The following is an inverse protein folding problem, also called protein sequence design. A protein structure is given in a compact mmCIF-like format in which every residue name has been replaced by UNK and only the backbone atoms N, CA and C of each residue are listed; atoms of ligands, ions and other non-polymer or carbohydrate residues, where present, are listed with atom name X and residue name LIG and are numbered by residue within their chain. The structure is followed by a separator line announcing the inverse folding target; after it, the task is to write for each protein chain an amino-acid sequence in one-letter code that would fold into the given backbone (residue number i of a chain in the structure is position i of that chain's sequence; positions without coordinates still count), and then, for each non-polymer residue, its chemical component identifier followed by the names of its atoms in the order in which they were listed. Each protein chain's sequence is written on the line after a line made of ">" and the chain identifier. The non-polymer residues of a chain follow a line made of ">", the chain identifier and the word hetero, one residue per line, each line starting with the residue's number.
data_IF_770100898502
#
_entry.id   IF_770100898502
#
_cell.length_a   1.000
_cell.length_b   1.000
_cell.length_c   1.000
_cell.angle_alpha   90.00
_cell.angle_beta   90.00
_cell.angle_gamma   90.00
#
_symmetry.space_group_name_H-M   'P 1'
#
loop_
_entity.id
_entity.type
_entity.pdbx_description
1 polymer ?
#
# COMPACT_ATOMS: atom_id res chain seq x y z
N UNK A 1 9.71 8.43 -23.77
CA UNK A 1 8.88 9.04 -23.67
C UNK A 1 8.50 8.76 -21.34
N UNK A 2 8.36 10.46 -21.00
CA UNK A 2 8.55 10.14 -19.42
C UNK A 2 7.19 9.72 -19.31
N UNK A 3 6.71 8.93 -18.30
CA UNK A 3 5.48 8.23 -18.19
C UNK A 3 4.60 9.27 -17.08
N UNK A 4 3.49 9.35 -18.15
CA UNK A 4 2.18 10.43 -18.47
C UNK A 4 1.76 10.19 -16.51
N UNK A 5 1.53 11.48 -15.95
CA UNK A 5 1.52 11.79 -14.20
C UNK A 5 0.16 10.42 -13.97
N UNK A 6 -0.71 9.99 -15.04
CA UNK A 6 -1.18 9.04 -14.37
C UNK A 6 -1.11 7.96 -14.10
N UNK A 7 0.66 7.63 -14.51
CA UNK A 7 0.75 6.08 -14.43
C UNK A 7 1.38 6.25 -12.67
N UNK A 8 1.86 7.17 -12.25
CA UNK A 8 1.96 7.19 -10.82
C UNK A 8 0.88 6.94 -9.45
N UNK A 9 -0.32 6.93 -9.83
CA UNK A 9 -1.60 6.79 -9.00
C UNK A 9 -1.74 4.91 -8.40
N UNK A 10 -2.14 4.47 -7.26
CA UNK A 10 -1.79 3.43 -7.12
C UNK A 10 -3.75 2.75 -7.35
N UNK A 11 -4.36 3.52 -7.82
CA UNK A 11 -5.83 3.15 -8.47
C UNK A 11 -5.87 2.63 -9.64
N UNK A 12 -5.19 2.20 -10.50
CA UNK A 12 -5.47 1.68 -11.27
C UNK A 12 -3.91 0.59 -11.66
N UNK A 13 -4.30 -0.75 -12.46
CA UNK A 13 -3.21 -1.39 -12.58
C UNK A 13 -1.80 -1.21 -13.43
N UNK A 14 -2.02 -0.30 -14.02
CA UNK A 14 -0.69 0.32 -14.58
C UNK A 14 0.21 1.02 -13.74
N UNK A 15 -0.69 2.05 -12.99
CA UNK A 15 -0.45 3.00 -11.60
C UNK A 15 0.45 2.00 -10.76
N UNK A 16 -0.25 1.31 -10.30
CA UNK A 16 0.31 0.14 -9.35
C UNK A 16 1.70 -1.14 -9.70
N UNK A 17 1.52 -1.30 -11.08
CA UNK A 17 3.01 -2.04 -11.63
C UNK A 17 4.01 -0.72 -12.18
N UNK A 18 3.51 0.59 -12.54
CA UNK A 18 4.60 1.52 -12.57
C UNK A 18 5.61 1.70 -10.88
N UNK A 19 4.73 2.14 -9.92
CA UNK A 19 5.14 2.20 -8.49
C UNK A 19 6.07 0.66 -7.82
N UNK A 20 5.88 -0.01 -8.46
CA UNK A 20 6.31 -1.33 -8.52
C UNK A 20 7.97 -1.37 -9.09
N UNK A 21 7.84 -0.81 -10.27
CA UNK A 21 9.35 -0.85 -11.23
C UNK A 21 9.50 0.63 -11.31
N UNK A 22 9.70 1.23 -10.53
CA UNK A 22 10.61 2.44 -10.45
C UNK A 22 10.98 2.81 -9.20
N UNK A 23 12.15 2.75 -8.52
CA UNK A 23 12.75 3.88 -7.49
C UNK A 23 12.35 5.51 -7.64
N UNK A 24 11.09 5.54 -6.45
CA UNK A 24 10.26 6.46 -6.46
C UNK A 24 10.32 6.96 -4.95
N UNK A 25 10.30 8.24 -4.73
CA UNK A 25 9.58 8.99 -3.40
C UNK A 25 8.45 8.84 -3.60
N UNK A 26 6.99 8.48 -4.65
CA UNK A 26 5.74 8.56 -4.55
C UNK A 26 5.13 7.69 -3.73
N UNK A 27 5.86 6.27 -3.71
CA UNK A 27 5.19 5.55 -2.24
C UNK A 27 5.17 5.30 -1.64
N UNK A 28 6.42 5.78 -0.83
CA UNK A 28 6.35 6.07 0.64
C UNK A 28 5.06 8.11 1.06
N UNK A 29 4.99 8.70 -0.15
CA UNK A 29 4.22 9.66 -0.15
C UNK A 29 2.76 9.13 -0.35
N UNK A 30 2.20 8.11 -1.12
CA UNK A 30 0.51 7.84 -0.86
C UNK A 30 1.08 6.60 0.18
N UNK A 31 1.64 6.11 0.33
CA UNK A 31 1.40 5.21 1.79
C UNK A 31 1.35 5.75 3.15
N UNK A 32 2.18 7.17 3.36
CA UNK A 32 1.78 7.84 4.74
C UNK A 32 0.32 8.46 4.18
N UNK A 33 0.25 9.39 2.72
CA UNK A 33 -1.01 9.83 2.78
C UNK A 33 -1.99 8.97 3.56
N UNK A 34 -2.43 7.82 2.82
CA UNK A 34 -3.36 7.04 3.28
C UNK A 34 -3.33 6.23 4.50
N UNK A 35 -2.12 6.61 5.44
CA UNK A 35 -2.23 6.25 6.50
C UNK A 35 -3.07 7.21 7.48
N UNK A 36 -2.24 9.10 7.04
CA UNK A 36 -2.86 9.78 7.54
C UNK A 36 -4.35 9.58 7.64
N UNK A 37 -5.29 9.27 6.42
CA UNK A 37 -6.38 9.48 6.23
C UNK A 37 -7.08 8.72 7.14
N UNK A 38 -6.38 7.10 7.01
CA UNK A 38 -6.75 6.13 7.94
C UNK A 38 -7.00 6.71 9.58
N UNK A 39 -5.63 6.86 9.70
CA UNK A 39 -5.86 7.74 11.28
C UNK A 39 -6.86 8.90 11.48
N UNK A 40 -6.48 9.67 10.76
CA UNK A 40 -7.68 10.85 10.81
C UNK A 40 -9.36 9.70 11.18
N UNK A 41 -9.62 9.13 10.07
CA UNK A 41 -10.44 8.11 10.36
C UNK A 41 -11.24 7.72 11.42
N UNK A 42 -10.49 7.23 12.09
CA UNK A 42 -10.01 6.53 13.28
C UNK A 42 -10.39 7.43 14.22
N UNK A 43 -9.60 8.49 14.48
CA UNK A 43 -10.05 9.79 15.36
C UNK A 43 -11.57 9.99 15.03
N UNK A 44 -11.77 10.32 14.17
CA UNK A 44 -13.15 11.37 14.06
C UNK A 44 -14.02 9.85 14.68
N UNK A 45 -14.19 8.53 14.61
CA UNK A 45 -14.49 7.16 14.73
C UNK A 45 -14.86 7.90 16.11
N UNK A 46 -13.55 7.90 16.81
CA UNK A 46 -13.67 7.72 18.02
C UNK A 46 -14.07 8.96 19.14
N UNK A 47 -13.97 10.06 18.30
CA UNK A 47 -14.60 11.04 19.03
C UNK A 47 -16.17 11.51 18.78
N UNK A 48 -17.04 10.74 17.89
CA UNK A 48 -18.48 10.85 17.55
C UNK A 48 -19.14 9.84 18.18
N UNK A 49 -17.90 8.09 18.19
CA UNK A 49 -18.92 7.35 18.65
C UNK A 49 -18.49 6.96 20.09
N UNK A 50 -17.60 6.77 20.35
CA UNK A 50 -16.92 6.06 21.88
C UNK A 50 -16.77 7.02 22.98
N UNK A 51 -15.81 8.57 22.33
CA UNK A 51 -16.02 9.37 23.64
C UNK A 51 -17.03 9.86 24.49
N UNK A 52 -18.24 10.25 23.14
CA UNK A 52 -19.63 10.72 24.17
C UNK A 52 -19.74 9.59 24.85
N UNK A 53 -20.22 8.30 24.32
CA UNK A 53 -20.61 7.38 25.68
C UNK A 53 -19.54 7.67 26.60
N UNK A 54 -18.26 7.61 26.81
CA UNK A 54 -17.35 7.27 27.82
C UNK A 54 -18.05 8.94 28.73
N UNK A 55 -18.11 10.21 28.03
CA UNK A 55 -18.16 11.31 28.99
C UNK A 55 -19.52 11.48 29.50
N UNK A 56 -20.52 10.60 28.70
CA UNK A 56 -21.59 10.77 29.16
C UNK A 56 -21.66 9.74 30.55
N UNK A 57 -20.69 8.60 30.59
CA UNK A 57 -20.51 7.19 31.85
C UNK A 57 -19.78 8.39 33.26
N UNK A 58 -18.68 9.26 32.36
CA UNK A 58 -17.90 9.80 33.52
C UNK A 58 -19.07 10.35 33.99
N UNK A 59 -19.77 11.31 33.52
CA UNK A 59 -20.71 12.54 34.39
C UNK A 59 -21.63 11.68 34.86
N UNK A 60 -22.00 10.63 34.62
CA UNK A 60 -23.25 9.70 35.20
C UNK A 60 -22.17 8.88 36.72
N UNK A 61 -21.22 8.94 36.80
CA UNK A 61 -20.60 8.44 38.10
C UNK A 61 -21.17 8.68 39.36
N UNK A 62 -21.04 8.29 40.10
CA UNK A 62 -21.56 8.61 41.97
C UNK A 62 -20.52 9.43 42.16
N UNK A 63 -20.59 10.17 43.47
CA UNK A 63 -19.62 10.34 44.00
C UNK A 63 -18.99 9.77 44.80
N UNK A 64 -18.99 8.22 45.08
CA UNK A 64 -18.26 7.62 45.81
C UNK A 64 -18.03 6.07 44.90
N UNK A 65 -16.89 5.60 45.10
CA UNK A 65 -16.67 4.38 44.11
C UNK A 65 -15.32 4.28 43.67
N UNK A 66 -14.80 2.90 43.82
CA UNK A 66 -13.80 2.49 43.30
C UNK A 66 -13.62 1.18 43.20
N UNK A 67 -12.72 0.90 42.46
CA UNK A 67 -11.51 -0.82 42.03
C UNK A 67 -10.42 -0.60 43.05
N UNK A 68 -10.85 -1.42 44.52
CA UNK A 68 -9.19 -1.69 44.80
C UNK A 68 -9.19 -3.21 45.72
N UNK A 69 -8.25 -3.67 45.52
CA UNK A 69 -7.41 -5.31 45.98
C UNK A 69 -8.01 -5.77 45.12
N UNK A 70 -8.53 -6.00 43.89
CA UNK A 70 -9.14 -6.65 43.16
C UNK A 70 -10.43 -6.70 43.16
N UNK A 71 -11.04 -5.91 43.56
CA UNK A 71 -12.66 -5.59 43.86
C UNK A 71 -13.02 -4.21 43.39
N UNK A 72 -14.59 -4.31 43.03
CA UNK A 72 -15.03 -2.77 42.54
C UNK A 72 -16.09 -2.69 44.18
N UNK A 73 -15.87 -1.75 44.68
CA UNK A 73 -16.84 -0.93 45.84
C UNK A 73 -17.45 0.31 44.70
N UNK A 74 -19.19 -0.40 44.77
CA UNK A 74 -19.87 0.70 44.10
C UNK A 74 -21.09 0.63 44.95
N UNK A 75 -21.67 1.88 45.59
CA UNK A 75 -22.05 2.89 46.38
C UNK A 75 -23.78 2.20 46.44
N UNK A 76 -24.21 2.05 45.27
CA UNK A 76 -25.64 0.90 45.23
C UNK A 76 -25.16 -0.35 44.83
N UNK A 77 -26.18 -1.66 45.40
CA UNK A 77 -25.53 -2.83 44.99
C UNK A 77 -26.44 -3.47 44.11
N UNK A 78 -26.76 -2.59 43.22
CA UNK A 78 -27.63 -2.41 42.10
C UNK A 78 -26.76 -2.20 40.76
N UNK A 79 -27.27 -3.18 39.51
CA UNK A 79 -27.18 -2.58 38.08
C UNK A 79 -27.55 -1.04 37.67
N UNK A 80 -26.53 -0.77 37.29
CA UNK A 80 -26.57 0.93 36.79
C UNK A 80 -26.05 1.03 35.40
N UNK A 81 -26.73 1.26 34.57
CA UNK A 81 -26.31 1.68 33.35
C UNK A 81 -25.82 3.23 33.42
N UNK A 82 -24.50 3.28 33.12
CA UNK A 82 -23.55 4.25 33.25
C UNK A 82 -23.73 5.52 31.84
N UNK A 83 -23.55 4.23 30.50
CA UNK A 83 -23.66 5.09 29.36
C UNK A 83 -24.36 3.65 28.29
N UNK A 84 -25.19 4.33 27.30
CA UNK A 84 -25.83 3.33 26.35
C UNK A 84 -25.65 4.26 25.06
N UNK A 85 -24.97 3.72 23.83
CA UNK A 85 -24.95 4.11 21.83
C UNK A 85 -24.73 3.08 21.62
N UNK A 86 -25.48 3.20 20.36
CA UNK A 86 -25.29 2.03 19.34
C UNK A 86 -23.88 1.03 19.52
N UNK A 87 -22.84 1.86 19.47
CA UNK A 87 -21.29 1.67 19.72
C UNK A 87 -20.69 1.10 21.04
N UNK A 88 -21.04 1.66 21.98
CA UNK A 88 -20.53 1.15 23.05
C UNK A 88 -21.48 1.27 24.28
N UNK A 89 -22.24 0.05 25.48
CA UNK A 89 -22.40 0.43 26.42
C UNK A 89 -21.72 0.67 27.38
N UNK A 90 -21.81 1.23 28.78
CA UNK A 90 -20.79 0.83 29.64
C UNK A 90 -22.10 0.54 31.10
N UNK A 91 -21.90 -0.20 31.63
CA UNK A 91 -22.43 -0.77 32.46
C UNK A 91 -21.55 -0.93 34.09
N UNK A 92 -22.46 -0.94 35.24
CA UNK A 92 -21.84 -1.42 36.36
C UNK A 92 -22.76 -2.68 37.09
N UNK A 93 -22.93 -3.57 37.12
CA UNK A 93 -23.21 -4.79 38.08
C UNK A 93 -22.05 -5.84 38.95
N UNK A 94 -22.67 -5.09 40.35
CA UNK A 94 -22.00 -5.15 41.53
C UNK A 94 -22.07 -7.05 42.20
N UNK A 95 -23.40 -7.44 42.14
CA UNK A 95 -24.12 -8.69 42.23
C UNK A 95 -23.91 -9.89 40.83
N UNK A 96 -23.44 -9.69 39.77
CA UNK A 96 -23.30 -10.42 38.48
C UNK A 96 -24.81 -11.04 37.93
N UNK A 97 -25.29 -10.01 38.50
CA UNK A 97 -26.89 -10.41 38.55
C UNK A 97 -26.95 -10.59 36.66
N UNK A 98 -27.34 -11.57 36.38
CA UNK A 98 -27.75 -12.01 34.56
C UNK A 98 -28.40 -10.87 33.97
N UNK A 99 -28.30 -10.23 32.83
CA UNK A 99 -28.83 -8.74 32.31
C UNK A 99 -28.82 -9.07 30.91
N UNK A 100 -30.12 -8.88 30.71
CA UNK A 100 -30.95 -9.92 29.40
C UNK A 100 -29.42 -8.56 28.42
N UNK A 101 -29.50 -9.49 26.99
CA UNK A 101 -28.89 -8.36 25.56
C UNK A 101 -28.00 -7.77 25.78
N UNK A 102 -27.19 -8.16 24.30
CA UNK A 102 -26.00 -6.97 24.24
C UNK A 102 -27.03 -5.57 23.17
N UNK A 103 -26.94 -4.90 23.91
CA UNK A 103 -27.42 -3.29 23.07
C UNK A 103 -26.75 -2.34 22.62
N UNK A 104 -25.28 -2.61 22.59
CA UNK A 104 -24.26 -2.32 21.91
C UNK A 104 -23.38 -3.49 21.27
N UNK A 105 -22.64 -2.31 20.22
CA UNK A 105 -21.49 -3.23 19.30
C UNK A 105 -20.67 -3.32 20.57
N UNK A 106 -20.43 -2.85 21.28
CA UNK A 106 -19.48 -3.15 22.53
C UNK A 106 -20.05 -2.85 23.48
N UNK A 107 -20.58 -3.98 24.42
CA UNK A 107 -20.58 -3.94 25.78
C UNK A 107 -19.68 -4.02 26.89
N UNK A 108 -19.57 -3.28 27.57
CA UNK A 108 -18.69 -3.53 28.97
C UNK A 108 -19.40 -2.93 30.28
N UNK A 109 -19.07 -4.58 30.99
CA UNK A 109 -19.26 -4.30 32.35
C UNK A 109 -18.29 -4.47 33.27
N UNK A 110 -18.46 -3.68 34.28
CA UNK A 110 -17.89 -3.96 35.54
C UNK A 110 -18.67 -4.64 36.60
N UNK A 111 -18.29 -5.47 37.05
CA UNK A 111 -18.75 -6.86 38.21
C UNK A 111 -17.77 -6.81 39.41
N UNK A 112 -18.08 -7.25 40.52
CA UNK A 112 -17.40 -7.29 41.52
C UNK A 112 -15.96 -7.59 41.31
N UNK A 113 -15.48 -8.11 40.67
CA UNK A 113 -14.24 -8.77 40.78
C UNK A 113 -13.29 -8.68 39.27
N UNK A 114 -14.24 -8.47 38.38
CA UNK A 114 -13.25 -8.73 36.68
C UNK A 114 -14.59 -7.46 36.18
N UNK A 115 -13.37 -7.33 35.13
CA UNK A 115 -14.19 -6.40 33.98
C UNK A 115 -14.66 -7.37 32.74
N UNK A 116 -15.97 -7.39 32.55
CA UNK A 116 -16.33 -7.80 30.83
C UNK A 116 -16.46 -7.61 30.36
N UNK A 117 -15.99 -7.68 28.88
CA UNK A 117 -16.21 -7.03 27.28
C UNK A 117 -17.20 -7.90 26.25
N UNK A 118 -18.50 -7.36 25.72
CA UNK A 118 -18.96 -8.27 24.98
C UNK A 118 -18.93 -7.67 23.69
N UNK A 119 -19.01 -8.54 22.91
CA UNK A 119 -19.01 -7.54 21.33
C UNK A 119 -19.45 -9.01 20.26
N UNK A 120 -19.35 -8.85 19.08
CA UNK A 120 -20.18 -9.36 17.80
C UNK A 120 -18.49 -10.85 18.03
N UNK A 121 -17.42 -10.43 18.02
CA UNK A 121 -16.02 -11.21 17.98
C UNK A 121 -16.20 -11.84 19.47
N UNK A 122 -16.91 -12.49 20.52
CA UNK A 122 -16.75 -12.81 21.66
C UNK A 122 -17.27 -12.05 23.14
N UNK A 123 -16.69 -12.94 24.22
CA UNK A 123 -16.99 -12.26 25.45
C UNK A 123 -15.87 -12.70 26.02
N UNK A 124 -15.53 -11.67 26.74
CA UNK A 124 -13.92 -11.41 27.11
C UNK A 124 -14.15 -10.75 28.70
N UNK A 125 -13.09 -11.44 29.39
CA UNK A 125 -13.04 -10.97 30.77
C UNK A 125 -11.99 -10.47 31.51
N UNK A 126 -11.69 -9.79 32.30
CA UNK A 126 -10.41 -9.48 32.66
C UNK A 126 -10.47 -9.09 33.84
N UNK A 127 -9.63 -10.21 35.02
CA UNK A 127 -9.99 -9.63 36.55
C UNK A 127 -9.01 -8.30 36.90
N UNK A 128 -9.31 -7.72 37.75
CA UNK A 128 -9.32 -6.95 38.43
C UNK A 128 -7.63 -7.11 38.91
N UNK A 129 -6.35 -6.11 38.24
CA UNK A 129 -5.37 -6.30 39.00
C UNK A 129 -5.38 -6.30 40.41
N UNK A 130 -4.53 -7.43 41.71
CA UNK A 130 -4.60 -6.84 43.31
C UNK A 130 -4.21 -5.72 43.72
N UNK A 131 -3.57 -5.43 43.13
CA UNK A 131 -2.69 -3.49 43.01
C UNK A 131 -3.14 -2.59 42.37
N UNK A 132 -4.20 -2.37 41.99
CA UNK A 132 -5.17 -1.94 40.99
C UNK A 132 -5.64 -0.79 42.23
N UNK A 133 -5.93 0.44 42.45
CA UNK A 133 -6.74 1.66 43.07
C UNK A 133 -7.01 2.56 42.01
N UNK A 134 -7.87 2.25 41.61
CA UNK A 134 -8.50 3.07 40.39
C UNK A 134 -10.05 3.70 41.05
N UNK A 135 -10.23 5.17 40.87
CA UNK A 135 -11.19 5.93 41.50
C UNK A 135 -12.16 5.81 40.41
N UNK A 136 -13.41 5.68 40.81
CA UNK A 136 -14.43 5.61 40.02
C UNK A 136 -15.64 6.45 40.46
N UNK A 137 -14.95 7.37 41.25
CA UNK A 137 -15.67 8.56 41.46
C UNK A 137 -15.66 9.84 40.49
N UNK A 138 -17.39 10.17 40.63
CA UNK A 138 -17.12 11.71 39.45
C UNK A 138 -16.02 12.77 39.68
N UNK A 139 -15.78 13.36 41.15
CA UNK A 139 -14.88 14.17 41.19
C UNK A 139 -13.31 14.14 41.25
N UNK A 140 -13.56 13.05 40.68
CA UNK A 140 -11.62 12.44 40.41
C UNK A 140 -11.38 12.03 39.00
N UNK A 141 -12.50 11.19 38.48
CA UNK A 141 -12.48 11.07 37.19
C UNK A 141 -12.78 12.09 36.08
N UNK A 142 -13.51 13.43 36.37
CA UNK A 142 -13.87 14.05 36.03
C UNK A 142 -13.33 14.97 35.15
N UNK A 143 -12.00 15.57 36.24
CA UNK A 143 -10.79 16.10 35.42
C UNK A 143 -10.02 15.44 34.99
N UNK A 144 -9.57 14.18 35.41
CA UNK A 144 -8.97 13.62 34.45
C UNK A 144 -9.39 13.42 33.00
N UNK A 145 -10.27 12.95 33.08
CA UNK A 145 -10.60 12.62 31.77
C UNK A 145 -11.04 13.86 30.78
N UNK A 146 -11.64 15.13 31.48
CA UNK A 146 -11.42 16.17 30.60
C UNK A 146 -9.92 16.75 30.11
N UNK A 147 -9.09 16.43 30.95
CA UNK A 147 -7.63 16.20 30.88
C UNK A 147 -7.16 15.79 29.53
N UNK A 148 -7.65 14.38 29.89
CA UNK A 148 -6.46 13.07 28.87
C UNK A 148 -7.15 12.92 27.35
N UNK A 149 -8.95 13.77 27.10
CA UNK A 149 -9.50 13.49 25.82
C UNK A 149 -8.89 14.30 24.55
N UNK A 150 -7.81 14.97 24.68
CA UNK A 150 -6.99 15.83 23.40
C UNK A 150 -6.03 15.29 23.44
N UNK A 151 -4.76 14.75 24.20
CA UNK A 151 -4.08 13.21 24.29
C UNK A 151 -4.98 11.75 23.83
N UNK A 152 -6.05 11.21 24.24
CA UNK A 152 -6.44 10.30 23.28
C UNK A 152 -7.06 10.26 21.99
N UNK A 153 -7.46 11.44 21.64
CA UNK A 153 -7.67 11.66 20.24
C UNK A 153 -6.55 11.84 19.48
N UNK A 154 -5.52 12.36 19.85
CA UNK A 154 -3.92 12.39 19.05
C UNK A 154 -3.17 10.72 19.21
N UNK A 155 -3.96 10.10 20.10
CA UNK A 155 -2.75 8.42 20.14
C UNK A 155 -3.46 8.06 19.48
N UNK A 156 -4.96 8.15 19.15
CA UNK A 156 -5.95 7.02 18.21
C UNK A 156 -5.24 7.75 17.11
N UNK A 157 -5.10 8.96 16.64
CA UNK A 157 -5.14 9.27 14.84
C UNK A 157 -3.41 8.68 14.79
N UNK A 158 -2.14 8.85 15.59
CA UNK A 158 -1.27 8.42 15.28
C UNK A 158 -1.16 6.80 15.38
N UNK A 159 -2.00 6.03 16.20
CA UNK A 159 -1.71 4.41 16.41
C UNK A 159 -2.80 4.05 14.96
N UNK A 160 -3.79 4.96 14.70
CA UNK A 160 -4.48 4.20 13.27
C UNK A 160 -3.72 4.64 12.05
N UNK A 161 -2.86 5.74 12.14
CA UNK A 161 -1.63 5.72 11.12
C UNK A 161 -0.92 4.86 11.08
N UNK A 162 -0.31 4.30 11.69
CA UNK A 162 0.68 3.71 12.50
C UNK A 162 0.48 1.99 11.92
N UNK A 163 -0.64 1.50 12.35
CA UNK A 163 -1.18 0.50 12.26
C UNK A 163 -1.73 0.29 10.19
N UNK A 164 -2.12 1.41 9.67
CA UNK A 164 -2.06 1.25 8.60
C UNK A 164 -0.69 1.00 7.98
N UNK A 165 0.53 2.02 8.63
CA UNK A 165 1.76 1.56 7.91
C UNK A 165 1.97 0.24 8.35
N UNK A 166 2.01 0.00 9.19
CA UNK A 166 2.59 -1.52 9.97
C UNK A 166 2.31 -2.48 9.32
N UNK A 167 0.41 -2.70 9.25
CA UNK A 167 -0.31 -3.63 8.42
C UNK A 167 -0.09 -3.94 7.15
N UNK A 168 0.01 -3.18 6.34
CA UNK A 168 0.35 -2.86 4.91
C UNK A 168 1.83 -3.26 4.40
N UNK A 169 2.69 -2.90 5.06
CA UNK A 169 4.16 -3.48 5.07
C UNK A 169 4.34 -4.28 5.53
N UNK A 170 3.79 -5.43 6.51
CA UNK A 170 3.57 -6.46 6.34
C UNK A 170 3.07 -7.52 6.01
N UNK A 171 1.72 -7.47 5.17
CA UNK A 171 1.05 -7.81 4.36
C UNK A 171 1.76 -7.95 3.00
N UNK A 172 2.50 -6.82 2.81
CA UNK A 172 3.07 -6.78 1.94
C UNK A 172 4.80 -7.49 1.94
N UNK A 173 5.36 -7.75 2.86
CA UNK A 173 6.26 -9.00 2.99
C UNK A 173 5.74 -10.48 2.95
N UNK A 174 4.96 -10.57 3.50
CA UNK A 174 4.04 -11.98 3.19
C UNK A 174 3.68 -12.18 1.69
N UNK A 175 2.87 -11.39 1.37
CA UNK A 175 2.57 -11.30 0.31
C UNK A 175 3.70 -11.22 -1.08
N UNK A 176 4.57 -10.58 -1.37
CA UNK A 176 5.45 -10.16 -2.14
C UNK A 176 6.23 -11.87 -2.77
N UNK A 177 6.48 -12.93 -1.84
CA UNK A 177 7.24 -14.14 -2.73
C UNK A 177 5.91 -14.90 -3.54
N UNK A 178 4.50 -14.54 -3.02
CA UNK A 178 3.40 -15.04 -3.66
C UNK A 178 3.29 -14.23 -4.69
N UNK A 179 3.40 -13.15 -4.98
CA UNK A 179 3.45 -12.31 -6.23
C UNK A 179 4.62 -12.22 -7.14
N UNK A 180 5.82 -12.87 -6.72
CA UNK A 180 6.66 -13.32 -7.38
C UNK A 180 6.88 -14.61 -7.67
N UNK A 181 6.44 -15.53 -7.49
CA UNK A 181 5.77 -16.91 -7.74
C UNK A 181 5.02 -16.61 -9.28
N UNK A 182 4.12 -16.04 -9.05
CA UNK A 182 3.16 -15.08 -9.95
C UNK A 182 3.69 -14.95 -10.93
N UNK A 183 4.30 -13.57 -10.62
CA UNK A 183 5.01 -12.88 -12.22
C UNK A 183 6.65 -13.79 -11.96
N UNK A 184 6.70 -15.11 -11.92
CA UNK A 184 7.28 -15.78 -12.62
C UNK A 184 6.92 -17.04 -13.57
N UNK A 185 5.76 -17.25 -13.31
CA UNK A 185 4.98 -18.03 -13.86
C UNK A 185 4.45 -17.41 -15.64
N UNK A 186 4.00 -16.08 -14.98
CA UNK A 186 3.66 -14.98 -16.13
C UNK A 186 4.87 -14.78 -17.00
N UNK A 187 6.24 -15.69 -16.94
CA UNK A 187 6.92 -14.69 -17.54
C UNK A 187 7.69 -12.66 -17.21
N UNK A 188 7.07 -12.46 -16.00
CA UNK A 188 7.38 -11.22 -15.95
C UNK A 188 8.95 -10.75 -15.06
N UNK A 189 9.65 -9.71 -15.50
CA UNK A 189 10.56 -9.32 -14.42
C UNK A 189 10.06 -8.38 -13.69
N UNK A 190 10.61 -8.69 -12.24
CA UNK A 190 10.23 -7.69 -11.09
C UNK A 190 11.37 -8.28 -10.37
N UNK A 191 11.46 -7.62 -9.40
CA UNK A 191 12.76 -7.72 -8.13
C UNK A 191 11.38 -8.22 -6.92
N UNK A 192 12.21 -9.32 -6.15
CA UNK A 192 11.27 -8.65 -4.27
C UNK A 192 10.82 -7.91 -3.83
N UNK A 193 11.89 -6.77 -3.81
CA UNK A 193 11.81 -5.38 -4.02
C UNK A 193 10.12 -5.20 -4.44
N UNK A 194 10.45 -4.93 -5.74
CA UNK A 194 8.88 -4.39 -6.30
C UNK A 194 7.98 -5.13 -6.18
N UNK A 195 8.27 -6.59 -6.23
CA UNK A 195 6.74 -7.55 -5.05
C UNK A 195 6.23 -6.53 -4.56
N UNK A 196 7.31 -6.04 -3.35
CA UNK A 196 6.57 -5.88 -1.87
C UNK A 196 5.36 -4.35 -2.79
N UNK A 197 7.17 -3.28 -2.78
CA UNK A 197 6.29 -2.32 -3.13
C UNK A 197 4.92 -2.22 -4.08
N UNK A 198 4.50 -3.64 -5.31
CA UNK A 198 3.44 -3.62 -5.28
C UNK A 198 2.10 -4.17 -4.63
N UNK A 199 2.62 -4.99 -3.77
CA UNK A 199 1.54 -5.23 -2.56
C UNK A 199 0.83 -4.21 -2.22
N UNK A 200 2.16 -3.55 -1.24
CA UNK A 200 1.77 -2.25 -0.78
C UNK A 200 0.73 -1.37 -1.61
N UNK A 201 1.78 -0.84 -2.82
CA UNK A 201 1.05 -0.08 -3.45
C UNK A 201 -0.53 -0.32 -3.90
N UNK A 202 -0.95 -1.77 -4.21
CA UNK A 202 -2.26 -2.59 -4.61
C UNK A 202 -2.93 -2.12 -3.22
N UNK A 203 -2.98 -2.05 -1.78
CA UNK A 203 -3.67 -2.05 -0.71
C UNK A 203 -4.35 -0.55 -0.56
N UNK A 204 -3.53 0.31 -1.15
CA UNK A 204 -3.66 1.49 -0.43
C UNK A 204 -5.47 2.00 -0.88
N UNK A 205 -5.74 2.01 -2.48
CA UNK A 205 -7.31 2.12 -2.41
C UNK A 205 -8.12 1.29 -1.53
N UNK A 206 -8.13 0.02 -1.18
CA UNK A 206 -8.62 -0.50 -0.22
C UNK A 206 -8.64 -0.40 1.44
N UNK A 207 -7.43 0.48 1.99
CA UNK A 207 -7.53 1.38 3.00
C UNK A 207 -8.11 2.80 3.01
N UNK A 208 -7.96 3.38 1.40
CA UNK A 208 -9.04 4.44 1.52
C UNK A 208 -10.68 4.04 1.76
N UNK A 209 -11.10 2.74 1.04
CA UNK A 209 -12.48 2.33 1.14
C UNK A 209 -12.38 1.61 2.99
N UNK A 210 -11.90 1.77 3.45
CA UNK A 210 -11.61 1.21 4.81
C UNK A 210 -12.01 2.27 5.69
N UNK A 211 -11.14 3.50 5.19
CA UNK A 211 -11.46 4.83 6.27
C UNK A 211 -12.68 5.54 5.86
N UNK A 212 -13.40 5.62 4.27
CA UNK A 212 -14.14 5.74 4.26
C UNK A 212 -15.51 4.83 4.77
N UNK A 213 -15.27 4.08 5.15
CA UNK A 213 -16.77 2.48 5.22
C UNK A 213 -16.63 3.12 6.88
N UNK A 214 -15.40 3.21 7.78
CA UNK A 214 -14.86 3.78 9.37
C UNK A 214 -15.80 4.99 9.73
N UNK A 215 -15.45 5.61 8.60
CA UNK A 215 -16.62 7.52 8.73
C UNK A 215 -17.92 7.28 8.49
N UNK A 216 -18.19 6.41 7.32
CA UNK A 216 -20.20 5.75 7.45
C UNK A 216 -20.61 5.16 9.02
N UNK A 217 -19.67 4.37 9.08
CA UNK A 217 -19.88 3.51 10.63
C UNK A 217 -20.21 4.63 11.63
N UNK A 218 -19.30 5.61 12.06
CA UNK A 218 -19.26 6.73 12.43
C UNK A 218 -20.13 7.66 12.72
N UNK A 219 -20.73 7.99 11.51
CA UNK A 219 -21.92 8.35 11.29
C UNK A 219 -22.92 8.30 10.92
N UNK A 220 -23.51 6.60 11.67
CA UNK A 220 -25.13 5.91 11.79
C UNK A 220 -25.37 5.57 10.15
N UNK A 221 -24.85 6.12 9.25
CA UNK A 221 -24.55 5.21 7.89
C UNK A 221 -24.72 3.91 7.63
N UNK A 222 -23.55 3.32 8.42
CA UNK A 222 -23.31 2.04 8.79
C UNK A 222 -23.64 1.07 9.91
N UNK A 223 -24.29 -0.15 9.44
CA UNK A 223 -23.75 -1.11 11.12
C UNK A 223 -22.17 -1.44 11.22
N UNK A 224 -22.39 -2.63 12.40
CA UNK A 224 -20.90 -3.04 12.77
C UNK A 224 -20.78 -4.28 11.51
N UNK A 225 -21.66 -4.77 11.13
CA UNK A 225 -21.71 -5.68 9.94
C UNK A 225 -21.51 -5.11 8.50
N UNK A 226 -22.06 -3.77 8.19
CA UNK A 226 -21.72 -3.50 6.77
C UNK A 226 -20.72 -2.74 7.01
N UNK A 227 -19.86 -2.39 7.50
CA UNK A 227 -18.88 -1.74 7.81
C UNK A 227 -17.53 -3.39 7.52
N UNK A 228 -17.55 -4.50 8.31
CA UNK A 228 -17.11 -5.10 7.72
C UNK A 228 -17.29 -5.94 6.89
N UNK A 229 -18.40 -5.69 5.47
CA UNK A 229 -18.78 -6.09 4.56
C UNK A 229 -17.73 -5.41 3.49
N UNK A 230 -17.75 -4.20 4.20
CA UNK A 230 -16.42 -3.11 3.02
C UNK A 230 -15.04 -3.17 3.80
N UNK A 231 -14.94 -3.82 4.47
CA UNK A 231 -13.55 -4.13 5.23
C UNK A 231 -13.12 -5.30 4.14
N UNK A 232 -13.96 -6.54 4.06
CA UNK A 232 -13.60 -7.73 3.01
C UNK A 232 -12.96 -7.10 2.11
N UNK A 233 -14.42 -6.20 1.84
CA UNK A 233 -14.43 -5.86 -0.39
C UNK A 233 -13.25 -5.16 -0.63
N UNK A 234 -12.79 -4.32 0.37
CA UNK A 234 -11.81 -3.63 0.41
C UNK A 234 -10.46 -4.46 0.23
N UNK A 235 -10.54 -5.88 0.92
CA UNK A 235 -9.25 -6.21 0.55
C UNK A 235 -9.00 -7.48 -0.47
N UNK A 236 -10.17 -7.31 -1.03
CA UNK A 236 -10.61 -8.00 -2.29
C UNK A 236 -10.41 -7.18 -3.55
N UNK A 237 -10.78 -5.89 -3.34
CA UNK A 237 -10.08 -5.16 -4.09
C UNK A 237 -8.57 -4.72 -4.20
N UNK A 238 -7.94 -4.62 -3.18
CA UNK A 238 -6.66 -4.76 -3.09
C UNK A 238 -5.46 -6.10 -3.70
N UNK A 239 -6.54 -7.52 -3.71
CA UNK A 239 -5.77 -8.13 -4.07
C UNK A 239 -6.00 -8.22 -5.81
N UNK A 240 -7.04 -7.54 -6.29
CA UNK A 240 -7.49 -7.71 -7.67
C UNK A 240 -6.66 -6.90 -8.25
N UNK A 241 -6.43 -5.62 -7.62
CA UNK A 241 -5.30 -4.90 -8.03
C UNK A 241 -3.58 -5.12 -8.38
N UNK A 242 -3.96 -6.12 -7.24
CA UNK A 242 -2.24 -6.80 -7.41
C UNK A 242 -2.35 -8.18 -8.52
N UNK A 243 -2.86 -8.59 -8.83
CA UNK A 243 -2.94 -9.70 -9.75
C UNK A 243 -2.92 -8.82 -11.02
N UNK A 244 -4.05 -7.82 -11.40
CA UNK A 244 -4.09 -7.14 -12.44
C UNK A 244 -2.71 -6.16 -12.69
N UNK A 245 -2.44 -5.97 -11.87
CA UNK A 245 -0.85 -5.45 -11.89
C UNK A 245 0.17 -6.17 -12.11
N UNK A 246 0.32 -7.14 -11.77
CA UNK A 246 1.18 -8.12 -11.80
C UNK A 246 1.25 -8.87 -13.82
N UNK A 247 0.03 -8.81 -14.40
CA UNK A 247 -0.27 -9.04 -15.63
C UNK A 247 0.22 -7.58 -16.49
N UNK A 248 0.56 -6.37 -16.11
CA UNK A 248 1.04 -5.36 -16.36
C UNK A 248 2.66 -4.85 -16.31
N UNK A 249 3.19 -5.87 -15.66
CA UNK A 249 4.86 -6.04 -15.39
C UNK A 249 5.62 -6.13 -16.99
N UNK A 250 6.58 -5.83 -16.94
CA UNK A 250 7.40 -5.62 -17.91
C UNK A 250 7.87 -7.63 -18.03
N UNK A 251 7.60 -7.79 -19.09
CA UNK A 251 7.51 -9.37 -20.06
C UNK A 251 9.71 -9.31 -20.06
N UNK A 252 9.68 -11.05 -19.20
CA UNK A 252 11.40 -11.32 -19.61
C UNK A 252 11.55 -11.76 -20.77
N UNK A 253 12.06 -10.89 -21.64
CA UNK A 253 12.84 -11.24 -22.68
C UNK A 253 14.02 -12.22 -22.29
N UNK A 254 13.74 -13.05 -23.32
CA UNK A 254 15.00 -14.15 -23.43
C UNK A 254 15.99 -13.92 -23.62
N UNK A 255 16.76 -14.48 -23.16
CA UNK A 255 18.56 -14.27 -23.09
C UNK A 255 18.67 -14.33 -24.69
N UNK A 256 18.85 -13.20 -24.98
CA UNK A 256 19.37 -13.31 -26.59
C UNK A 256 20.44 -14.72 -26.89
N UNK A 257 20.14 -15.99 -27.41
CA UNK A 257 20.93 -16.95 -27.84
C UNK A 257 21.59 -16.56 -29.18
N UNK A 258 21.99 -15.57 -29.44
CA UNK A 258 23.10 -15.02 -30.55
C UNK A 258 23.14 -13.06 -30.68
N UNK A 259 22.97 -12.88 -29.34
CA UNK A 259 23.85 -11.57 -28.86
C UNK A 259 25.27 -12.23 -29.51
N UNK A 260 25.31 -11.15 -31.05
CA UNK A 260 26.56 -10.44 -31.39
C UNK A 260 27.39 -10.00 -30.13
N UNK A 261 28.75 -10.89 -30.12
CA UNK A 261 29.56 -10.65 -29.28
C UNK A 261 29.81 -8.75 -29.63
N UNK A 262 29.54 -8.04 -28.36
CA UNK A 262 29.69 -6.67 -27.91
C UNK A 262 31.29 -6.52 -29.02
N UNK A 263 31.55 -5.89 -29.78
CA UNK A 263 32.81 -5.67 -30.19
C UNK A 263 33.63 -4.81 -28.76
N UNK A 264 34.24 -6.02 -28.45
CA UNK A 264 35.23 -5.57 -27.22
C UNK A 264 35.78 -3.90 -27.34
N UNK A 265 35.21 -3.65 -26.12
CA UNK A 265 35.66 -1.70 -26.22
C UNK A 265 37.25 -1.57 -26.32
N UNK A 266 37.53 -1.11 -27.47
CA UNK A 266 38.77 -0.96 -28.16
C UNK A 266 39.38 -0.43 -26.89
N UNK A 267 40.51 -1.05 -26.08
CA UNK A 267 40.91 -0.57 -24.56
C UNK A 267 41.78 1.10 -25.20
N UNK A 268 41.24 1.73 -24.44
CA UNK A 268 41.45 3.35 -24.83
C UNK A 268 43.10 2.97 -24.99
N UNK A 269 43.23 3.97 -26.49
CA UNK A 269 44.81 4.32 -26.84
C UNK A 269 45.65 4.58 -25.77
N UNK A 270 46.53 3.96 -24.99
CA UNK A 270 47.45 4.28 -24.70
C UNK A 270 48.44 5.18 -25.23
N UNK A 271 47.48 6.32 -25.51
CA UNK A 271 49.03 7.20 -26.44
C UNK A 271 50.14 7.36 -25.25
N UNK A 272 51.19 6.67 -25.56
CA UNK A 272 52.71 6.62 -25.17
C UNK A 272 52.88 8.06 -25.63
N UNK A 273 52.62 9.16 -24.95
CA UNK A 273 53.33 10.18 -25.42
C UNK A 273 55.48 9.74 -24.93
N UNK A 274 56.34 9.50 -26.24
CA UNK A 274 57.70 9.42 -26.14
C UNK A 274 58.02 10.80 -25.53
N UNK A 275 58.14 10.91 -23.91
CA UNK A 275 59.34 12.18 -23.79
C UNK A 275 60.66 11.94 -24.39
N UNK A 276 60.85 11.79 -25.40
CA UNK A 276 61.86 11.72 -25.34
C UNK A 276 62.89 12.60 -24.48
N UNK A 277 63.35 12.04 -23.86
CA UNK A 277 64.40 12.20 -22.80
C UNK A 277 65.30 11.39 -23.12
N UNK A 278 66.48 11.86 -24.19
CA UNK A 278 67.59 11.31 -24.29
C UNK A 278 68.31 11.16 -23.02
N UNK A 279 68.93 9.75 -22.49
CA UNK A 279 69.94 9.38 -21.67
C UNK A 279 70.99 10.58 -21.26
N UNK A 280 71.54 11.07 -20.49
CA UNK A 280 72.98 11.75 -20.80
C UNK A 280 74.16 10.79 -21.24
N UNK A 281 74.74 11.32 -22.35
CA UNK A 281 76.10 10.81 -22.73
C UNK A 281 77.21 9.68 -21.74
N UNK A 282 76.73 9.68 -20.46
CA UNK A 282 77.82 8.83 -19.95
C UNK A 282 77.01 7.85 -19.23
N UNK A 283 76.31 7.39 -19.69
CA UNK A 283 75.66 6.22 -19.07
C UNK A 283 76.33 4.73 -19.67
N UNK A 284 76.67 4.06 -18.51
CA UNK A 284 77.40 2.55 -18.82
C UNK A 284 76.75 1.67 -19.53
N UNK A 285 75.04 2.15 -19.94
CA UNK A 285 74.37 1.00 -20.33
C UNK A 285 73.85 1.34 -21.59
N UNK A 286 74.42 1.98 -22.17
CA UNK A 286 74.19 2.25 -23.91
C UNK A 286 74.16 1.34 -24.76
N UNK A 287 73.33 0.61 -24.78
CA UNK A 287 73.49 -0.66 -25.91
C UNK A 287 73.83 0.07 -27.44
N UNK A 288 74.51 -0.90 -28.22
CA UNK A 288 74.50 -0.28 -29.71
C UNK A 288 73.00 -0.39 -30.63
N UNK A 289 72.39 0.14 -31.41
CA UNK A 289 71.18 -0.15 -32.11
C UNK A 289 71.00 -1.29 -32.84
N UNK A 290 70.34 -2.29 -33.16
CA UNK A 290 70.17 -3.07 -33.54
C UNK A 290 69.36 -2.98 -35.11
N UNK A 291 69.84 -3.23 -36.10
CA UNK A 291 69.49 -3.27 -37.22
C UNK A 291 68.05 -3.56 -37.55
N UNK A 292 67.88 -3.06 -38.84
CA UNK A 292 66.54 -3.43 -39.44
C UNK A 292 66.19 -4.71 -39.01
N UNK A 293 64.98 -5.26 -38.48
CA UNK A 293 63.85 -6.47 -38.93
C UNK A 293 63.82 -6.85 -40.15
N UNK A 294 64.01 -8.47 -41.05
CA UNK A 294 63.79 -8.39 -42.13
C UNK A 294 62.18 -9.10 -42.46
N UNK A 295 61.25 -8.17 -43.25
CA UNK A 295 59.82 -8.44 -43.90
C UNK A 295 59.77 -9.88 -44.06
N UNK A 296 58.43 -9.78 -43.17
CA UNK A 296 58.32 -12.05 -43.02
C UNK A 296 57.29 -11.85 -45.07
N UNK A 297 58.18 -12.67 -46.01
CA UNK A 297 57.85 -13.43 -47.23
C UNK A 297 56.46 -14.34 -47.25
N UNK A 298 55.66 -14.30 -46.15
CA UNK A 298 54.05 -15.37 -46.67
C UNK A 298 53.36 -14.10 -46.11
N UNK A 299 53.17 -13.12 -46.36
CA UNK A 299 51.91 -12.09 -46.58
C UNK A 299 51.73 -12.50 -47.79
N UNK A 300 50.20 -13.09 -47.86
CA UNK A 300 49.76 -13.63 -49.18
C UNK A 300 48.11 -13.04 -48.63
N UNK A 301 48.29 -11.66 -49.60
CA UNK A 301 46.52 -11.09 -49.64
C UNK A 301 45.52 -12.12 -50.61
N UNK A 302 44.73 -12.48 -50.16
CA UNK A 302 43.65 -12.50 -51.08
C UNK A 302 43.27 -12.10 -51.76
N UNK A 303 42.65 -11.39 -52.76
CA UNK A 303 41.83 -10.53 -53.41
C UNK A 303 40.58 -10.81 -53.22
N UNK A 304 39.70 -10.12 -52.81
CA UNK A 304 37.99 -10.28 -52.45
C UNK A 304 37.66 -9.70 -53.68
N UNK A 305 37.05 -10.43 -54.80
CA UNK A 305 36.07 -10.26 -55.83
C UNK A 305 34.99 -9.78 -55.46
N UNK A 306 34.65 -8.29 -55.85
CA UNK A 306 33.85 -8.01 -55.68
C UNK A 306 32.37 -8.83 -56.43
N UNK A 307 30.89 -9.32 -55.97
CA UNK A 307 30.14 -9.38 -56.37
C UNK A 307 29.80 -8.40 -57.28
N UNK A 308 28.78 -8.75 -58.53
CA UNK A 308 28.46 -7.92 -59.59
C UNK A 308 26.60 -7.52 -59.23
N UNK A 309 27.03 -6.31 -59.37
CA UNK A 309 25.46 -6.10 -58.95
C UNK A 309 23.90 -6.11 -59.87
N UNK A 310 23.59 -6.53 -58.80
CA UNK A 310 21.69 -6.79 -59.58
C UNK A 310 20.71 -6.09 -60.01
N UNK A 311 20.60 -6.83 -61.89
CA UNK A 311 19.94 -5.04 -62.44
C UNK A 311 18.70 -5.05 -61.97
N UNK A 312 18.17 -3.57 -61.88
CA UNK A 312 17.32 -2.87 -61.43
C UNK A 312 16.19 -3.25 -62.31
N UNK A 313 14.48 -3.80 -61.51
CA UNK A 313 13.31 -3.90 -61.48
C UNK A 313 12.33 -2.52 -62.09
N UNK A 314 11.71 -2.84 -63.06
CA UNK A 314 10.69 -1.60 -63.41
C UNK A 314 9.49 -1.26 -62.30
N UNK A 315 9.31 0.00 -62.97
CA UNK A 315 8.38 0.56 -61.82
C UNK A 315 7.21 0.35 -62.15
N UNK A 316 6.96 -0.65 -60.76
CA UNK A 316 5.24 -0.82 -60.39
C UNK A 316 4.19 0.67 -60.29
N UNK A 317 3.39 0.68 -60.93
CA UNK A 317 1.97 1.53 -61.19
C UNK A 317 1.95 2.07 -59.70
N UNK A 318 1.24 2.86 -59.74
CA UNK A 318 0.72 3.38 -58.12
C UNK A 318 -0.97 3.06 -57.95
N UNK A 319 -1.16 2.23 -56.91
CA UNK A 319 -2.45 1.96 -56.46
C UNK A 319 -3.15 3.38 -56.31
N UNK A 320 -4.25 3.47 -56.45
CA UNK A 320 -5.26 5.06 -56.53
C UNK A 320 -5.74 4.86 -55.40
N UNK A 321 -5.76 6.49 -55.12
CA UNK A 321 -6.55 6.59 -53.71
C UNK A 321 -8.20 6.65 -53.61
N UNK A 322 -8.02 6.30 -52.32
CA UNK A 322 -9.22 5.62 -51.89
C UNK A 322 -10.83 6.95 -52.29
N UNK A 323 -11.88 6.50 -52.39
CA UNK A 323 -12.60 7.61 -53.10
C UNK A 323 -13.03 8.32 -51.40
N UNK A 324 -13.54 9.65 -51.35
CA UNK A 324 -14.57 10.03 -50.33
C UNK A 324 -15.82 9.59 -50.37
N UNK A 325 -16.44 8.98 -49.20
CA UNK A 325 -17.74 8.67 -49.05
C UNK A 325 -18.71 10.01 -49.00
N UNK A 326 -19.33 10.30 -49.37
CA UNK A 326 -20.82 11.60 -49.03
C UNK A 326 -21.36 11.19 -48.05
N UNK A 327 -21.14 12.96 -47.76
CA UNK A 327 -22.30 12.97 -46.59
C UNK A 327 -23.78 12.59 -47.09
N UNK A 328 -24.59 12.11 -46.18
CA UNK A 328 -26.16 11.72 -46.36
C UNK A 328 -26.20 12.53 -44.94
N UNK A 329 -27.60 13.80 -44.70
CA UNK A 329 -28.60 14.23 -44.27
C UNK A 329 -29.47 13.26 -43.81
N UNK A 330 -29.53 13.79 -42.12
CA UNK A 330 -31.00 13.45 -42.11
C UNK A 330 -32.17 12.87 -42.74
N UNK A 331 -32.88 11.93 -42.35
CA UNK A 331 -33.92 11.78 -42.55
C UNK A 331 -34.88 10.93 -40.93
N UNK A 332 -35.65 11.72 -40.29
CA UNK A 332 -36.47 11.13 -38.57
C UNK A 332 -37.59 10.71 -39.09
N UNK A 333 -38.23 10.31 -38.33
CA UNK A 333 -38.53 8.84 -37.92
C UNK A 333 -40.17 8.20 -38.55
N UNK A 334 -40.34 6.90 -37.82
CA UNK A 334 -42.02 7.41 -37.02
C UNK A 334 -41.53 6.64 -36.33
N UNK A 335 -42.83 6.95 -35.10
CA UNK A 335 -43.41 6.41 -34.14
C UNK A 335 -44.03 5.58 -33.68
N UNK A 336 -43.82 4.71 -32.57
CA UNK A 336 -44.71 3.62 -32.75
C UNK A 336 -44.76 3.24 -30.27
N UNK A 337 -45.89 2.58 -30.39
CA UNK A 337 -46.37 3.83 -29.53
C UNK A 337 -46.47 3.00 -27.61
N UNK A 338 -46.69 3.62 -26.99
CA UNK A 338 -46.96 3.50 -25.13
C UNK A 338 -48.04 1.85 -25.39
N UNK A 339 -47.91 1.02 -24.45
CA UNK A 339 -48.73 -0.12 -23.93
C UNK A 339 -48.62 -0.22 -22.38
N UNK A 340 -50.26 0.52 -21.97
CA UNK A 340 -50.31 0.16 -20.71
C UNK A 340 -51.06 -1.39 -20.40
N UNK A 341 -50.04 -1.58 -19.12
CA UNK A 341 -50.94 -2.42 -18.04
C UNK A 341 -50.09 -2.80 -17.05
#
# INVERSE_FOLDING_TARGET
>A
MPPTQAARQPFSWRGVAALATAPSGWLPFWVLSAALVLGWAAERFVTTAWLPAVTTAVRRLPTSGEIRAGRLFWPTNTVTELARTPFLALRVNPRSTPVPGQAADVDVELIANEICAQSLFGYWTFPYPPRLALPLNRPEVEPVWAAWQPYIRAAVFGAGALVGLVSWTLVGLVAAPVVRLLAALLRRQVTLGGCWRLVVAALLPGGLVVAGGLLLYAGHGFRLLDFLVVFVLAHLLGVWLALGAAWQLPRRQPPALFATPEPAATPPAVSFTAVGSAPPGDSPFAMPVPSARPANPFAASPAIIAPPEPPAAPPTKPPMAPPKAPVVSQEEPPEQPLNPS
#
